data_IF_841062683804
#
_entry.id   IF_841062683804
#
_cell.length_a   1.000
_cell.length_b   1.000
_cell.length_c   1.000
_cell.angle_alpha   90.00
_cell.angle_beta   90.00
_cell.angle_gamma   90.00
#
_symmetry.space_group_name_H-M   'P 1'
#
loop_
_entity.id
_entity.type
_entity.pdbx_description
1 polymer ?
#
# COMPACT_ATOMS: atom_id res chain seq x y z
N UNK A 1 22.97 25.40 12.96
CA UNK A 1 22.14 24.31 13.79
C UNK A 1 20.66 24.27 13.56
N UNK A 2 20.47 24.02 12.53
CA UNK A 2 19.19 24.16 12.52
C UNK A 2 18.22 23.15 12.65
N UNK A 3 17.58 22.98 14.08
CA UNK A 3 17.49 22.02 14.87
C UNK A 3 16.03 21.87 13.87
N UNK A 4 15.93 20.74 13.08
CA UNK A 4 14.51 19.74 11.99
C UNK A 4 14.25 19.06 13.58
N UNK A 5 12.98 19.82 14.30
CA UNK A 5 12.04 19.07 15.14
C UNK A 5 11.05 18.30 14.26
N UNK A 6 11.07 18.79 13.17
CA UNK A 6 9.69 17.60 12.53
C UNK A 6 10.34 17.10 11.85
N UNK A 7 11.19 16.45 11.27
CA UNK A 7 12.41 15.13 10.41
C UNK A 7 12.26 14.08 11.63
N UNK A 8 11.44 13.90 12.66
CA UNK A 8 11.45 12.88 13.73
C UNK A 8 10.39 12.91 14.06
N UNK A 9 9.32 12.80 13.53
CA UNK A 9 7.61 11.95 13.38
C UNK A 9 7.40 11.11 13.18
N UNK A 10 8.30 10.53 11.84
CA UNK A 10 8.19 9.55 10.72
C UNK A 10 9.46 9.11 11.06
N UNK A 11 8.76 7.92 11.97
CA UNK A 11 9.72 6.53 12.21
C UNK A 11 9.22 5.60 11.57
N UNK A 12 9.90 5.44 10.24
CA UNK A 12 9.62 4.14 9.50
C UNK A 12 9.82 3.11 10.03
N UNK A 13 8.77 2.38 10.61
CA UNK A 13 8.98 1.28 11.27
C UNK A 13 10.15 0.01 10.89
N UNK A 14 10.97 -0.09 12.02
CA UNK A 14 11.74 -1.88 11.97
C UNK A 14 11.07 -2.60 11.06
N UNK A 15 11.31 -3.46 10.44
CA UNK A 15 10.71 -4.86 9.60
C UNK A 15 11.60 -5.74 10.10
N UNK A 16 12.13 -6.56 10.68
CA UNK A 16 13.07 -7.57 10.72
C UNK A 16 12.31 -9.09 9.88
N UNK A 17 11.53 -9.16 9.17
CA UNK A 17 10.52 -9.59 8.82
C UNK A 17 11.17 -9.76 6.85
N UNK A 18 11.30 -8.52 6.60
CA UNK A 18 11.71 -8.04 5.13
C UNK A 18 12.31 -9.30 4.58
N UNK A 19 13.70 -9.71 4.79
CA UNK A 19 14.30 -10.93 4.38
C UNK A 19 13.61 -11.79 4.16
N UNK A 20 13.10 -12.49 4.86
CA UNK A 20 11.98 -13.83 4.89
C UNK A 20 10.90 -13.76 3.46
N UNK A 21 10.28 -11.96 3.86
CA UNK A 21 9.13 -11.73 2.96
C UNK A 21 9.51 -11.48 1.63
N UNK A 22 10.58 -10.89 1.14
CA UNK A 22 11.59 -10.91 -0.14
C UNK A 22 11.64 -11.78 -0.63
N UNK A 23 11.82 -12.97 0.36
CA UNK A 23 12.62 -14.51 -0.23
C UNK A 23 11.11 -15.30 -0.87
N UNK A 24 10.01 -15.28 -0.20
CA UNK A 24 8.91 -15.38 -0.32
C UNK A 24 7.96 -14.74 -1.35
N UNK A 25 7.91 -13.95 -1.40
CA UNK A 25 7.54 -13.07 -2.75
C UNK A 25 8.05 -13.75 -4.44
N UNK A 26 9.48 -13.76 -4.15
CA UNK A 26 10.33 -14.46 -5.17
C UNK A 26 9.91 -15.78 -5.74
N UNK A 27 9.69 -16.24 -4.48
CA UNK A 27 9.75 -18.05 -4.70
C UNK A 27 7.92 -17.86 -5.61
N UNK A 28 7.25 -16.62 -4.68
CA UNK A 28 5.72 -16.69 -5.80
C UNK A 28 5.74 -15.97 -6.91
N UNK A 29 7.06 -15.91 -7.58
CA UNK A 29 7.00 -14.70 -8.99
C UNK A 29 6.60 -13.49 -8.51
N UNK A 30 6.23 -12.99 -7.67
CA UNK A 30 5.65 -11.84 -6.74
C UNK A 30 6.87 -10.54 -6.60
N UNK A 31 6.51 -9.13 -6.72
CA UNK A 31 7.19 -8.49 -5.82
C UNK A 31 8.58 -7.79 -6.77
N UNK A 32 8.43 -8.28 -8.27
CA UNK A 32 9.14 -7.16 -9.53
C UNK A 32 8.28 -6.80 -10.93
N UNK A 33 6.96 -7.38 -10.68
CA UNK A 33 6.23 -7.10 -12.01
C UNK A 33 4.74 -6.59 -12.01
N UNK A 34 4.06 -6.01 -12.40
CA UNK A 34 2.84 -5.67 -12.01
C UNK A 34 2.31 -7.40 -12.71
N UNK A 35 0.67 -7.53 -11.86
CA UNK A 35 0.05 -8.59 -12.44
C UNK A 35 -1.92 -8.23 -12.53
N UNK A 36 -1.56 -8.16 -13.73
CA UNK A 36 -3.11 -7.91 -13.90
C UNK A 36 -4.29 -8.70 -13.23
N UNK A 37 -3.87 -9.64 -12.76
CA UNK A 37 -5.64 -9.92 -11.88
C UNK A 37 -5.14 -8.96 -10.48
N UNK A 38 -3.81 -8.44 -10.22
CA UNK A 38 -4.01 -7.88 -9.05
C UNK A 38 -4.55 -6.57 -9.38
N UNK A 39 -4.23 -5.62 -10.53
CA UNK A 39 -4.94 -4.56 -11.16
C UNK A 39 -6.33 -4.29 -10.88
N UNK A 40 -7.06 -5.17 -11.62
CA UNK A 40 -8.58 -5.99 -11.07
C UNK A 40 -9.05 -6.24 -10.12
N UNK A 41 -7.59 -6.45 -9.31
CA UNK A 41 -8.37 -6.34 -7.68
C UNK A 41 -8.43 -5.04 -7.09
N UNK A 42 -7.51 -4.21 -7.75
CA UNK A 42 -7.03 -2.59 -6.68
C UNK A 42 -8.53 -2.15 -7.22
N UNK A 43 -8.59 -2.45 -8.74
CA UNK A 43 -10.18 -1.60 -9.36
C UNK A 43 -11.21 -1.69 -8.75
N UNK A 44 -11.68 -3.23 -8.58
CA UNK A 44 -12.47 -3.85 -7.64
C UNK A 44 -12.48 -2.87 -6.18
N UNK A 45 -11.74 -2.98 -5.87
CA UNK A 45 -11.69 -2.26 -4.33
C UNK A 45 -12.11 -0.69 -4.01
N UNK A 46 -10.85 -0.20 -5.11
CA UNK A 46 -11.53 1.16 -5.90
C UNK A 46 -13.11 1.64 -5.84
N UNK A 47 -14.12 0.69 -6.67
CA UNK A 47 -15.34 0.56 -6.46
C UNK A 47 -15.93 0.49 -4.96
N UNK A 48 -15.82 -1.03 -4.65
CA UNK A 48 -16.35 -1.63 -3.11
C UNK A 48 -16.10 0.02 -2.38
N UNK A 49 -15.02 0.57 -2.31
CA UNK A 49 -14.92 1.90 -1.04
C UNK A 49 -15.07 3.18 -1.46
N UNK A 50 -15.14 3.64 -2.99
CA UNK A 50 -15.49 4.78 -3.27
C UNK A 50 -14.34 5.41 -3.39
N UNK A 51 -12.98 4.75 -2.99
CA UNK A 51 -11.63 6.08 -2.98
C UNK A 51 -10.97 5.68 -4.52
N UNK A 52 -10.40 6.92 -4.89
CA UNK A 52 -10.15 7.38 -6.07
C UNK A 52 -8.54 6.30 -6.13
N UNK A 53 -7.51 5.74 -5.14
CA UNK A 53 -6.59 5.11 -5.56
C UNK A 53 -6.11 3.76 -4.63
N UNK A 54 -5.97 2.76 -5.16
CA UNK A 54 -6.43 1.56 -4.62
C UNK A 54 -5.33 1.01 -5.06
N UNK A 55 -4.79 -0.14 -3.94
CA UNK A 55 -3.11 -1.12 -4.44
C UNK A 55 -3.63 -1.95 -3.61
N UNK A 56 -2.23 -3.21 -4.68
CA UNK A 56 -1.81 -4.17 -4.13
C UNK A 56 -0.43 -4.04 -4.36
N UNK A 57 0.31 -3.85 -2.18
CA UNK A 57 1.59 -3.30 -2.10
C UNK A 57 2.62 -4.29 -1.45
N UNK A 58 3.79 -4.46 -2.71
CA UNK A 58 4.57 -5.08 -1.69
C UNK A 58 5.71 -4.60 -1.10
N UNK A 59 6.34 -4.62 -0.28
CA UNK A 59 7.49 -4.02 0.45
C UNK A 59 8.71 -4.62 0.81
N UNK A 60 9.95 -3.99 -0.05
CA UNK A 60 10.60 -4.98 0.25
C UNK A 60 11.94 -3.97 1.34
N UNK A 61 13.26 -4.04 1.63
CA UNK A 61 14.01 -3.42 2.26
C UNK A 61 13.68 -1.74 1.99
N UNK A 62 14.20 -1.74 0.77
CA UNK A 62 14.16 -0.42 0.12
C UNK A 62 13.21 0.54 -0.28
N UNK A 63 11.94 0.13 -0.63
CA UNK A 63 11.06 0.60 -1.61
C UNK A 63 9.97 -0.07 -1.35
N UNK A 64 8.85 0.32 -1.79
CA UNK A 64 6.82 -0.42 -2.20
C UNK A 64 7.19 -0.41 -3.39
N UNK A 65 6.36 -1.52 -4.16
CA UNK A 65 6.28 -1.50 -4.95
C UNK A 65 4.55 -2.24 -5.37
N UNK A 66 3.94 -1.24 -6.56
CA UNK A 66 2.45 -1.43 -6.19
C UNK A 66 2.03 -2.72 -7.17
N UNK A 67 2.09 -3.72 -7.15
CA UNK A 67 1.70 -4.90 -8.15
C UNK A 67 0.52 -5.00 -8.83
N UNK A 68 -0.51 -4.56 -7.68
CA UNK A 68 -1.89 -4.32 -8.65
C UNK A 68 -2.06 -2.20 -8.30
N UNK A 69 -2.64 -1.68 -9.00
CA UNK A 69 -2.69 -0.01 -8.98
C UNK A 69 -4.03 0.29 -9.62
N UNK A 70 -5.17 1.16 -8.85
CA UNK A 70 -5.58 2.08 -9.26
C UNK A 70 -5.52 3.19 -9.37
N UNK A 71 -5.93 4.13 -10.51
CA UNK A 71 -5.86 5.35 -9.96
C UNK A 71 -7.04 6.11 -10.92
N UNK A 72 -7.29 7.34 -10.71
CA UNK A 72 -8.57 7.83 -11.36
C UNK A 72 -7.86 7.91 -12.76
N UNK A 73 -6.83 8.00 -12.99
CA UNK A 73 -6.41 8.19 -14.94
C UNK A 73 -6.11 6.72 -15.59
N UNK A 74 -6.57 6.26 -14.31
CA UNK A 74 -6.27 4.16 -15.45
C UNK A 74 -4.81 3.65 -14.76
N UNK A 75 -4.85 2.18 -14.99
CA UNK A 75 -4.09 1.80 -14.78
C UNK A 75 -2.53 1.50 -15.66
N UNK A 76 -2.58 2.48 -16.59
CA UNK A 76 -1.85 2.31 -17.86
C UNK A 76 -1.50 3.76 -17.95
N UNK A 77 -0.24 3.81 -17.35
CA UNK A 77 1.27 4.98 -17.58
C UNK A 77 2.32 5.19 -16.27
N UNK A 78 3.37 4.07 -16.47
CA UNK A 78 4.51 3.81 -15.65
C UNK A 78 6.00 3.44 -16.56
N UNK A 79 6.18 3.66 -17.44
CA UNK A 79 7.18 3.43 -18.45
C UNK A 79 7.74 4.48 -17.41
N UNK A 80 8.79 4.14 -16.91
CA UNK A 80 9.99 5.23 -16.35
C UNK A 80 10.33 6.58 -17.24
N UNK A 81 10.22 7.46 -16.12
CA UNK A 81 10.05 9.12 -16.88
C UNK A 81 10.52 9.58 -15.39
N UNK A 82 11.87 9.91 -15.81
CA UNK A 82 12.51 11.10 -14.88
C UNK A 82 11.67 12.62 -15.15
N UNK A 83 11.81 13.17 -14.10
CA UNK A 83 11.30 15.08 -14.38
C UNK A 83 10.09 15.48 -14.70
N UNK A 84 9.35 15.57 -13.35
CA UNK A 84 8.69 16.69 -12.66
C UNK A 84 8.22 17.56 -13.89
N UNK A 85 6.36 17.36 -14.39
CA UNK A 85 5.36 18.27 -14.85
C UNK A 85 4.26 17.62 -14.26
N UNK A 86 3.41 18.61 -13.29
CA UNK A 86 1.87 18.92 -12.81
C UNK A 86 1.28 17.83 -13.40
N UNK A 87 1.06 17.16 -12.64
CA UNK A 87 0.03 15.97 -13.26
C UNK A 87 0.53 14.32 -11.91
N UNK A 88 0.60 14.62 -10.94
CA UNK A 88 1.19 13.37 -10.50
C UNK A 88 0.79 11.90 -10.61
N UNK A 89 1.42 11.76 -11.84
CA UNK A 89 1.19 10.05 -12.07
C UNK A 89 2.12 9.13 -11.44
N UNK A 90 1.34 8.39 -10.14
CA UNK A 90 1.72 8.01 -9.10
C UNK A 90 1.74 6.68 -10.24
N UNK A 91 3.67 6.16 -9.95
CA UNK A 91 4.32 4.87 -10.92
C UNK A 91 3.72 3.80 -9.57
N UNK A 92 4.32 2.71 -9.98
CA UNK A 92 4.14 1.95 -9.26
C UNK A 92 4.73 1.23 -8.10
N UNK A 93 5.94 2.30 -8.12
CA UNK A 93 6.96 2.72 -6.75
C UNK A 93 6.56 3.90 -6.27
N UNK A 94 7.04 3.51 -4.78
CA UNK A 94 6.87 4.40 -4.03
C UNK A 94 8.15 4.21 -2.52
N UNK A 95 8.78 5.16 -2.14
CA UNK A 95 9.72 5.56 -1.38
C UNK A 95 9.21 4.08 -0.19
N UNK A 96 10.26 3.63 0.71
CA UNK A 96 9.44 2.96 1.62
C UNK A 96 9.03 3.50 3.00
N UNK A 97 9.73 5.11 3.44
CA UNK A 97 9.14 5.92 4.64
C UNK A 97 8.11 6.88 3.79
N UNK A 98 7.48 6.71 2.93
CA UNK A 98 6.31 7.53 2.70
C UNK A 98 5.47 6.30 2.27
N UNK A 99 3.89 6.87 2.61
CA UNK A 99 2.56 6.55 2.86
C UNK A 99 3.00 5.55 4.15
N UNK A 100 1.66 4.77 4.38
CA UNK A 100 1.28 4.06 5.50
C UNK A 100 1.58 2.45 5.40
N UNK A 101 1.53 1.91 4.49
CA UNK A 101 1.66 0.53 4.15
C UNK A 101 2.77 -0.12 5.14
N UNK A 102 3.87 0.60 5.52
CA UNK A 102 4.97 0.17 6.57
C UNK A 102 4.38 -0.32 7.60
N UNK A 103 3.43 0.68 8.23
CA UNK A 103 3.11 0.64 9.77
C UNK A 103 1.85 -0.44 9.63
N UNK A 104 1.44 -0.75 8.33
CA UNK A 104 0.94 -1.94 8.68
C UNK A 104 1.42 -3.26 8.68
N UNK A 105 2.66 -2.99 7.59
CA UNK A 105 3.13 -4.21 7.79
C UNK A 105 4.04 -4.42 9.46
N UNK A 106 4.78 -3.68 9.76
CA UNK A 106 5.42 -3.67 11.08
C UNK A 106 4.07 -4.11 12.50
N UNK A 107 2.76 -3.70 12.46
CA UNK A 107 1.97 -3.99 13.23
C UNK A 107 1.49 -5.12 13.03
N UNK A 108 1.24 -5.54 11.86
CA UNK A 108 0.40 -7.31 11.39
C UNK A 108 -1.08 -6.78 11.65
N UNK A 109 -1.18 -5.75 11.49
CA UNK A 109 -2.53 -5.06 11.41
C UNK A 109 -3.46 -4.53 10.82
N UNK A 110 -4.43 -4.31 10.55
CA UNK A 110 -5.36 -3.21 9.19
C UNK A 110 -5.46 -1.89 10.42
N UNK A 111 -4.79 -0.94 9.04
CA UNK A 111 -4.95 0.63 9.83
C UNK A 111 -5.78 1.27 9.10
N UNK A 112 -6.47 2.26 9.87
CA UNK A 112 -7.71 2.92 8.85
C UNK A 112 -7.43 4.48 9.53
N UNK A 113 -7.05 5.27 8.64
CA UNK A 113 -7.03 6.30 9.28
C UNK A 113 -8.29 7.63 8.45
N UNK A 114 -9.06 7.78 9.38
CA UNK A 114 -10.17 9.18 8.98
C UNK A 114 -9.58 9.85 8.08
N UNK A 115 -8.76 11.27 9.16
CA UNK A 115 -8.27 12.10 8.65
C UNK A 115 -6.57 11.55 8.83
N UNK A 116 -6.09 12.01 8.38
CA UNK A 116 -4.22 11.72 8.43
C UNK A 116 -3.24 12.64 9.01
N UNK A 117 -4.26 13.97 9.10
CA UNK A 117 -3.72 15.44 10.02
C UNK A 117 -4.36 15.24 10.87
N UNK A 118 -5.10 14.43 11.63
CA UNK A 118 -5.89 14.14 12.90
C UNK A 118 -4.63 13.34 13.91
N UNK A 119 -3.66 13.39 13.55
CA UNK A 119 -2.88 11.61 13.96
C UNK A 119 -1.37 12.55 13.67
N UNK A 120 -0.73 13.14 14.77
CA UNK A 120 0.59 13.58 14.69
C UNK A 120 1.60 12.67 14.43
N UNK A 121 1.53 11.60 14.41
CA UNK A 121 2.26 10.74 13.72
C UNK A 121 2.75 10.50 12.35
N UNK A 122 1.39 10.86 11.78
CA UNK A 122 1.10 10.36 10.46
C UNK A 122 0.63 11.94 9.48
N UNK A 123 0.57 12.55 9.73
CA UNK A 123 0.38 13.97 9.55
C UNK A 123 1.24 14.85 8.65
N UNK A 124 3.45 14.44 9.38
CA UNK A 124 3.96 14.61 8.29
C UNK A 124 4.51 14.09 7.31
N UNK A 125 3.40 12.91 6.91
CA UNK A 125 4.09 12.02 5.94
C UNK A 125 4.25 12.73 4.67
N UNK A 126 5.33 12.61 3.34
CA UNK A 126 5.33 13.49 2.55
C UNK A 126 3.91 13.63 1.04
N UNK A 127 3.67 11.93 1.25
CA UNK A 127 2.19 11.90 0.72
C UNK A 127 0.93 12.95 1.13
N UNK A 128 1.52 13.27 2.34
CA UNK A 128 0.58 14.55 2.74
C UNK A 128 0.76 15.47 1.78
N UNK A 129 1.38 16.37 1.59
CA UNK A 129 2.20 17.43 0.79
C UNK A 129 2.11 17.75 -0.83
N UNK A 130 2.97 16.30 -1.25
CA UNK A 130 3.56 15.97 -1.98
C UNK A 130 2.20 15.35 -3.08
N UNK A 131 0.89 14.68 -2.70
CA UNK A 131 0.11 13.82 -3.32
C UNK A 131 -1.51 14.62 -2.51
N UNK A 132 -1.44 15.17 -1.69
CA UNK A 132 -2.66 15.84 -0.58
C UNK A 132 -3.41 14.52 0.17
N UNK A 133 -2.89 13.28 0.16
CA UNK A 133 -3.35 12.27 0.75
C UNK A 133 -4.05 12.83 1.68
N UNK A 134 -5.44 13.03 2.52
CA UNK A 134 -6.36 13.10 3.40
C UNK A 134 -6.60 11.38 4.27
N UNK A 135 -7.13 10.81 3.77
CA UNK A 135 -7.67 9.34 4.49
C UNK A 135 -6.87 8.35 3.85
N UNK A 136 -6.51 6.99 5.04
CA UNK A 136 -6.04 5.66 4.00
C UNK A 136 -6.54 4.86 4.95
N UNK A 137 -6.98 3.55 4.49
CA UNK A 137 -7.22 2.26 5.04
C UNK A 137 -6.61 1.17 4.85
N UNK A 138 -5.40 0.71 5.23
CA UNK A 138 -4.73 -1.07 4.69
C UNK A 138 -4.87 -1.93 5.40
N UNK A 139 -4.80 -2.92 5.32
CA UNK A 139 -4.64 -4.90 5.36
C UNK A 139 -3.45 -5.49 5.76
N UNK A 140 -2.84 -6.35 6.33
CA UNK A 140 -1.79 -6.76 5.40
C UNK A 140 -2.52 -8.24 5.40
N UNK A 141 -1.85 -8.81 4.22
CA UNK A 141 -1.65 -9.50 3.28
C UNK A 141 -0.51 -11.22 3.90
N UNK A 142 -1.09 -12.16 4.51
CA UNK A 142 -0.56 -12.91 5.28
C UNK A 142 -0.93 -14.27 4.32
N UNK A 143 0.17 -15.34 3.70
CA UNK A 143 -0.30 -15.96 2.98
C UNK A 143 -0.21 -17.50 3.53
N UNK A 144 -0.42 -18.56 3.34
CA UNK A 144 -0.63 -19.61 4.10
C UNK A 144 0.63 -20.08 4.67
N UNK A 145 1.63 -20.09 4.92
CA UNK A 145 2.79 -19.85 5.99
C UNK A 145 2.65 -19.46 6.87
N UNK A 146 1.93 -17.93 7.20
CA UNK A 146 2.00 -17.03 7.97
C UNK A 146 3.12 -16.17 7.46
N UNK A 147 3.38 -15.97 6.47
CA UNK A 147 4.12 -14.85 6.09
C UNK A 147 3.86 -13.74 5.78
N UNK A 148 3.89 -12.63 6.05
CA UNK A 148 3.30 -11.27 5.62
C UNK A 148 3.85 -11.20 4.24
N UNK A 149 3.46 -11.11 3.34
CA UNK A 149 3.69 -10.79 2.40
C UNK A 149 3.86 -9.25 1.47
N UNK A 150 2.81 -8.22 2.02
CA UNK A 150 2.64 -6.90 1.84
C UNK A 150 1.10 -6.94 2.48
N UNK A 151 1.02 -5.45 1.70
CA UNK A 151 -0.77 -4.83 2.04
C UNK A 151 -1.49 -4.89 0.79
N UNK A 152 -3.22 -4.53 1.19
CA UNK A 152 -4.11 -4.04 0.58
C UNK A 152 -4.42 -2.94 0.76
N UNK A 153 -4.50 -1.68 0.43
CA UNK A 153 -4.73 -0.33 0.59
C UNK A 153 -5.35 0.78 -0.37
N UNK A 154 -6.37 1.31 0.26
CA UNK A 154 -6.94 2.64 -0.73
C UNK A 154 -6.22 4.21 0.39
N UNK A 155 -6.59 4.66 -0.61
CA UNK A 155 -6.31 6.40 0.03
C UNK A 155 -7.06 7.52 -0.85
N UNK A 156 -7.12 8.47 -0.17
CA UNK A 156 -8.02 9.76 -0.37
C UNK A 156 -7.68 10.49 -0.50
N UNK A 157 -7.69 11.42 -1.28
CA UNK A 157 -7.27 13.02 -0.69
C UNK A 157 -8.62 13.71 -0.17
N UNK A 158 -9.48 13.24 0.18
CA UNK A 158 -10.60 13.63 1.45
C UNK A 158 -11.12 12.66 2.99
N UNK A 159 -10.81 13.69 3.52
CA UNK A 159 -11.12 12.42 4.65
C UNK A 159 -12.16 11.86 4.36
N UNK A 160 -11.66 10.78 5.32
CA UNK A 160 -13.51 9.54 5.05
C UNK A 160 -14.06 8.89 6.44
N UNK A 161 -15.21 8.94 6.79
CA UNK A 161 -15.70 7.86 7.78
C UNK A 161 -15.17 6.58 7.37
N UNK A 162 -14.12 6.09 7.58
CA UNK A 162 -14.01 4.54 7.41
C UNK A 162 -15.06 3.43 8.27
N UNK A 163 -15.11 4.14 9.28
CA UNK A 163 -15.26 3.70 10.75
C UNK A 163 -15.67 1.98 10.81
N UNK A 164 -16.51 1.30 11.36
CA UNK A 164 -15.57 0.08 11.55
C UNK A 164 -15.79 -0.74 10.91
N UNK A 165 -17.32 -0.24 9.48
CA UNK A 165 -17.39 -1.00 8.38
C UNK A 165 -16.28 -1.19 7.00
N UNK A 166 -15.45 0.04 6.99
CA UNK A 166 -14.37 0.16 6.57
C UNK A 166 -12.99 -0.90 6.87
N UNK A 167 -13.04 -1.16 8.45
CA UNK A 167 -11.87 -1.74 8.88
C UNK A 167 -12.45 -3.76 8.26
N UNK A 168 -13.36 -3.34 8.50
CA UNK A 168 -13.89 -5.25 8.12
C UNK A 168 -14.15 -5.66 7.09
N UNK A 169 -14.05 -4.29 5.98
CA UNK A 169 -13.80 -4.61 4.06
C UNK A 169 -12.58 -4.45 3.69
N UNK A 170 -11.88 -3.93 4.41
CA UNK A 170 -10.54 -4.18 3.99
C UNK A 170 -9.57 -5.37 4.65
N UNK A 171 -10.35 -5.78 5.84
CA UNK A 171 -9.89 -7.06 6.19
C UNK A 171 -10.33 -8.30 5.34
N UNK A 172 -11.38 -8.26 4.58
CA UNK A 172 -12.15 -8.95 3.58
C UNK A 172 -11.51 -9.12 2.64
N UNK A 173 -11.20 -7.86 2.25
CA UNK A 173 -10.15 -7.99 0.83
C UNK A 173 -8.96 -8.23 0.85
N UNK A 174 -8.68 -8.23 2.30
CA UNK A 174 -7.03 -8.81 2.40
C UNK A 174 -6.94 -10.84 2.15
N UNK A 175 -7.88 -11.05 2.90
CA UNK A 175 -8.69 -12.63 3.00
C UNK A 175 -8.66 -12.80 1.17
N UNK A 176 -9.37 -11.82 0.95
CA UNK A 176 -9.58 -12.48 -0.53
C UNK A 176 -8.47 -12.77 -1.61
N UNK A 177 -7.98 -11.28 -1.45
CA UNK A 177 -5.96 -11.46 -2.02
C UNK A 177 -5.33 -12.28 -1.63
N UNK A 178 -5.31 -12.57 -0.21
CA UNK A 178 -4.30 -13.69 -0.04
C UNK A 178 -4.84 -15.43 -0.47
N UNK A 179 -6.12 -15.43 -0.60
CA UNK A 179 -6.56 -16.69 -1.39
C UNK A 179 -6.50 -16.41 -2.93
N UNK A 180 -6.51 -15.34 -3.23
CA UNK A 180 -5.89 -15.66 -4.90
C UNK A 180 -4.41 -15.91 -5.05
N UNK A 181 -3.64 -15.08 -4.06
CA UNK A 181 -2.03 -15.50 -4.30
C UNK A 181 -2.22 -16.93 -4.11
N UNK A 182 -2.77 -17.59 -2.99
CA UNK A 182 -2.35 -18.95 -2.78
C UNK A 182 -3.27 -19.76 -3.93
N UNK A 183 -4.20 -19.51 -4.88
CA UNK A 183 -5.00 -19.91 -6.13
C UNK A 183 -4.09 -20.02 -7.21
N UNK A 184 -2.74 -18.86 -7.45
CA UNK A 184 -2.02 -18.97 -8.32
C UNK A 184 -0.17 -19.91 -8.22
N UNK A 185 -0.43 -20.05 -6.64
CA UNK A 185 0.29 -20.86 -6.15
C UNK A 185 0.01 -22.12 -6.43
N UNK A 186 -1.10 -22.39 -6.42
CA UNK A 186 -1.26 -24.26 -6.18
C UNK A 186 -1.48 -24.49 -7.90
N UNK A 187 -1.79 -23.67 -8.80
CA UNK A 187 -2.09 -23.54 -10.16
C UNK A 187 -0.76 -23.37 -10.93
N UNK A 188 0.10 -22.70 -10.64
CA UNK A 188 1.68 -23.11 -11.11
C UNK A 188 2.20 -24.14 -11.19
N UNK A 189 1.59 -25.08 -11.81
CA UNK A 189 2.65 -26.50 -12.64
C UNK A 189 3.14 -25.74 -14.11
#
# INVERSE_FOLDING_TARGET
MTYDRIGQLLLTPVDPEAPARVRRLHELGLGDRAVPAFDMFADRLAEVTGAPYSMVNFIDENRQFFAGLHTPTGTHSGTDLGSVAATSRIGRFLARDHGYCPHVVARRKALVLEDVCDYPRFAGNPVVDEIGIRSYMGAPVLDRTGILLGTVCVVDTEPRQWGRAGLETIKAMAAELAELIRRREDGGI
#
